data_IF_843538703422
#
_entry.id   IF_843538703422
#
_cell.length_a   1.000
_cell.length_b   1.000
_cell.length_c   1.000
_cell.angle_alpha   90.00
_cell.angle_beta   90.00
_cell.angle_gamma   90.00
#
_symmetry.space_group_name_H-M   'P 1'
#
loop_
_entity.id
_entity.type
_entity.pdbx_description
1 polymer ?
#
# COMPACT_ATOMS: atom_id res chain seq x y z
N UNK A 1 -21.08 11.84 -23.08
CA UNK A 1 -19.84 11.57 -22.14
C UNK A 1 -19.83 10.28 -22.75
N UNK A 2 -18.84 9.61 -23.19
CA UNK A 2 -18.40 8.25 -22.93
C UNK A 2 -18.42 7.24 -21.89
N UNK A 3 -18.67 6.41 -21.96
CA UNK A 3 -19.66 5.77 -20.86
C UNK A 3 -18.16 5.09 -20.01
N UNK A 4 -17.33 4.93 -20.26
CA UNK A 4 -16.04 4.78 -19.84
C UNK A 4 -15.31 6.31 -18.99
N UNK A 5 -15.94 7.09 -19.28
CA UNK A 5 -15.37 8.55 -18.70
C UNK A 5 -16.21 8.71 -17.42
N UNK A 6 -17.42 8.71 -17.35
CA UNK A 6 -18.08 8.91 -16.35
C UNK A 6 -17.66 7.86 -15.21
N UNK A 7 -17.56 6.51 -15.14
CA UNK A 7 -16.54 5.91 -14.45
C UNK A 7 -15.34 5.67 -14.11
N UNK A 8 -14.95 6.30 -14.81
CA UNK A 8 -13.50 7.13 -14.52
C UNK A 8 -13.98 8.46 -13.49
N UNK A 9 -14.22 9.17 -13.87
CA UNK A 9 -14.45 10.18 -13.24
C UNK A 9 -15.40 10.05 -11.27
N UNK A 10 -15.95 9.03 -11.77
CA UNK A 10 -17.19 8.49 -10.03
C UNK A 10 -16.34 7.72 -9.46
N UNK A 11 -15.04 6.77 -10.37
CA UNK A 11 -14.24 6.14 -9.67
C UNK A 11 -13.16 7.30 -8.75
N UNK A 12 -12.64 8.56 -9.70
CA UNK A 12 -11.85 9.74 -9.31
C UNK A 12 -12.33 10.66 -8.04
N UNK A 13 -13.68 10.89 -8.01
CA UNK A 13 -14.30 11.70 -7.33
C UNK A 13 -14.16 10.76 -5.78
N UNK A 14 -14.68 9.13 -5.78
CA UNK A 14 -15.01 8.60 -4.90
C UNK A 14 -13.49 8.53 -4.37
N UNK A 15 -11.91 7.89 -5.13
CA UNK A 15 -10.83 7.62 -4.40
C UNK A 15 -10.19 9.21 -4.05
N UNK A 16 -10.71 10.25 -4.53
CA UNK A 16 -10.30 11.64 -3.57
C UNK A 16 -10.61 12.03 -2.28
N UNK A 17 -12.23 11.69 -2.73
CA UNK A 17 -12.80 12.06 -1.05
C UNK A 17 -12.61 10.63 0.13
N UNK A 18 -12.35 9.57 -0.22
CA UNK A 18 -11.59 8.63 0.66
C UNK A 18 -10.57 8.44 1.12
N UNK A 19 -9.77 9.48 0.27
CA UNK A 19 -8.18 9.55 0.37
C UNK A 19 -8.02 10.93 0.89
N UNK A 20 -9.09 11.86 0.79
CA UNK A 20 -8.51 13.40 1.55
C UNK A 20 -9.40 13.14 3.52
N UNK A 21 -8.37 12.92 4.45
CA UNK A 21 -8.47 12.70 5.92
C UNK A 21 -7.31 13.51 6.16
N UNK A 22 -7.70 14.78 6.45
CA UNK A 22 -6.90 16.06 6.76
C UNK A 22 -6.77 15.33 8.57
N UNK A 23 -7.62 14.61 9.33
CA UNK A 23 -6.71 13.92 10.68
C UNK A 23 -5.87 13.08 10.45
N UNK A 24 -5.57 12.23 9.87
CA UNK A 24 -4.65 11.21 9.45
C UNK A 24 -3.26 11.42 10.25
N UNK A 25 -2.17 12.59 9.63
CA UNK A 25 -1.27 13.33 10.07
C UNK A 25 -1.40 13.19 11.50
N UNK A 26 -2.35 13.74 11.92
CA UNK A 26 -2.62 14.12 13.99
C UNK A 26 -2.86 13.16 14.27
N UNK A 27 -3.46 11.73 14.12
CA UNK A 27 -4.28 10.95 14.87
C UNK A 27 -3.21 10.46 16.04
N UNK A 28 -2.38 10.46 16.44
CA UNK A 28 -1.20 10.13 17.45
C UNK A 28 -1.75 11.66 18.44
N UNK A 29 -1.64 12.42 17.93
CA UNK A 29 -1.28 13.70 18.55
C UNK A 29 -2.85 14.01 19.60
N UNK A 30 -3.52 13.23 18.41
CA UNK A 30 -5.40 13.69 18.87
C UNK A 30 -5.44 12.86 20.41
N UNK A 31 -4.99 11.29 20.00
CA UNK A 31 -5.24 10.66 21.26
C UNK A 31 -4.46 10.75 21.91
N UNK A 32 -3.13 11.85 21.94
CA UNK A 32 -2.50 11.82 22.55
C UNK A 32 -3.01 13.36 23.83
N UNK A 33 -3.51 13.80 22.94
CA UNK A 33 -4.22 14.94 24.13
C UNK A 33 -5.54 14.59 24.56
N UNK A 34 -5.73 15.63 25.69
CA UNK A 34 -7.01 15.64 26.39
C UNK A 34 -8.20 15.21 25.94
N UNK A 35 -8.54 15.39 24.50
CA UNK A 35 -9.59 14.61 24.11
C UNK A 35 -9.70 12.93 24.08
N UNK A 36 -8.30 11.97 23.76
CA UNK A 36 -8.09 10.91 23.63
C UNK A 36 -7.96 10.25 24.96
N UNK A 37 -6.81 11.31 25.86
CA UNK A 37 -6.36 10.55 27.23
C UNK A 37 -5.53 9.73 27.30
N UNK A 38 -4.79 9.11 26.18
CA UNK A 38 -4.09 7.89 25.95
C UNK A 38 -2.98 8.68 26.37
N UNK A 39 -1.85 7.45 26.63
CA UNK A 39 -0.61 7.40 27.04
C UNK A 39 -0.07 7.07 25.32
N UNK A 40 1.29 7.61 25.02
CA UNK A 40 2.03 7.15 23.84
C UNK A 40 2.36 5.78 23.94
N UNK A 41 2.74 5.01 25.03
CA UNK A 41 2.40 3.85 24.58
C UNK A 41 1.79 3.03 24.42
N UNK A 42 0.25 3.41 25.29
CA UNK A 42 -0.98 2.57 24.70
C UNK A 42 -1.47 3.22 23.15
N UNK A 43 -1.14 4.35 23.10
CA UNK A 43 -1.39 4.21 21.41
C UNK A 43 -0.51 3.04 20.85
N UNK A 44 0.90 3.10 20.64
CA UNK A 44 1.77 2.45 19.78
C UNK A 44 1.54 1.23 20.19
N UNK A 45 1.56 0.57 21.11
CA UNK A 45 1.80 -0.92 21.84
C UNK A 45 0.42 -1.34 21.55
N UNK A 46 -0.93 -1.18 22.61
CA UNK A 46 -2.25 -1.54 22.66
C UNK A 46 -2.90 -1.44 21.22
N UNK A 47 -3.11 -0.26 20.29
CA UNK A 47 -4.02 0.24 19.77
C UNK A 47 -3.66 0.00 18.44
N UNK A 48 -2.45 0.26 17.63
CA UNK A 48 -1.96 0.46 16.21
C UNK A 48 -1.45 -0.89 15.67
N UNK A 49 -1.01 -2.20 16.62
CA UNK A 49 -0.79 -3.26 15.88
C UNK A 49 -2.41 -3.75 15.64
N UNK A 50 -3.56 -3.37 16.55
CA UNK A 50 -4.62 -4.25 15.95
C UNK A 50 -5.06 -3.77 14.69
N UNK A 51 -4.61 -2.44 14.46
CA UNK A 51 -5.11 -2.37 12.79
C UNK A 51 -4.17 -2.97 11.80
N UNK A 52 -2.54 -3.33 12.00
CA UNK A 52 -2.26 -4.04 11.22
C UNK A 52 -2.47 -5.56 11.08
N UNK A 53 -2.69 -5.98 12.41
CA UNK A 53 -3.77 -7.60 12.43
C UNK A 53 -5.03 -7.56 11.77
N UNK A 54 -6.00 -6.31 12.05
CA UNK A 54 -6.93 -6.40 11.28
C UNK A 54 -7.21 -6.08 9.68
N UNK A 55 -5.64 -5.40 8.96
CA UNK A 55 -5.68 -4.91 7.80
C UNK A 55 -5.39 -6.20 6.95
N UNK A 56 -5.03 -7.40 7.87
CA UNK A 56 -3.89 -8.71 7.12
C UNK A 56 -4.80 -9.84 7.48
N UNK A 57 -5.97 -9.67 8.49
CA UNK A 57 -7.30 -10.72 8.36
C UNK A 57 -8.14 -10.58 7.36
N UNK A 58 -8.29 -9.21 7.47
CA UNK A 58 -9.41 -8.61 6.59
C UNK A 58 -8.91 -8.77 4.91
N UNK A 59 -7.83 -8.57 4.28
CA UNK A 59 -7.09 -8.55 3.00
C UNK A 59 -7.59 -9.85 2.68
N UNK A 60 -7.50 -10.85 2.68
CA UNK A 60 -7.78 -12.73 2.55
C UNK A 60 -9.33 -12.21 2.55
N UNK A 61 -10.04 -12.18 3.41
CA UNK A 61 -11.18 -12.27 3.48
C UNK A 61 -12.34 -11.33 1.94
N UNK A 62 -11.50 -9.94 2.22
CA UNK A 62 -12.27 -8.67 1.02
C UNK A 62 -11.67 -9.35 -0.40
N UNK A 63 -10.14 -10.17 -0.60
CA UNK A 63 -9.97 -10.40 -1.85
C UNK A 63 -10.59 -11.49 -2.41
N UNK A 64 -10.96 -12.60 -1.40
CA UNK A 64 -12.04 -13.73 -1.99
C UNK A 64 -13.52 -13.36 -1.94
N UNK A 65 -13.89 -12.12 -1.36
CA UNK A 65 -15.37 -11.97 -1.38
C UNK A 65 -15.47 -11.23 -2.47
N UNK A 66 -14.98 -10.52 -2.96
CA UNK A 66 -14.69 -8.78 -3.61
C UNK A 66 -15.86 -9.45 -5.20
N UNK A 67 -14.80 -10.46 -5.55
CA UNK A 67 -15.45 -11.34 -6.95
C UNK A 67 -16.88 -11.68 -6.84
N UNK A 68 -17.13 -12.83 -5.45
CA UNK A 68 -18.09 -13.13 -5.35
C UNK A 68 -19.28 -12.05 -5.29
N UNK A 69 -19.30 -11.27 -4.91
CA UNK A 69 -19.99 -10.27 -4.51
C UNK A 69 -19.95 -8.94 -5.56
N UNK A 70 -18.92 -9.03 -6.72
CA UNK A 70 -19.50 -8.57 -7.93
C UNK A 70 -18.77 -6.36 -7.29
N UNK A 71 -17.81 -6.24 -6.36
CA UNK A 71 -16.63 -5.34 -6.59
C UNK A 71 -17.95 -4.18 -5.94
N UNK A 72 -18.91 -3.39 -6.04
CA UNK A 72 -19.54 -2.63 -5.64
C UNK A 72 -19.88 -2.58 -4.15
N UNK A 73 -20.71 -3.80 -3.68
CA UNK A 73 -20.82 -4.34 -2.28
C UNK A 73 -19.68 -3.45 -1.38
N UNK A 74 -18.62 -3.94 -1.52
CA UNK A 74 -17.87 -4.12 -0.68
C UNK A 74 -16.85 -2.64 -1.29
N UNK A 75 -16.96 -1.76 -2.03
CA UNK A 75 -16.71 -0.53 -2.19
C UNK A 75 -17.47 0.39 -1.09
N UNK A 76 -19.10 0.38 -0.94
CA UNK A 76 -19.97 0.55 -0.37
C UNK A 76 -19.55 0.30 1.46
N UNK A 77 -18.96 -0.33 1.79
CA UNK A 77 -18.52 -1.27 3.16
C UNK A 77 -17.32 -0.73 3.41
N UNK A 78 -16.39 -0.30 2.57
CA UNK A 78 -15.45 0.38 2.84
C UNK A 78 -15.41 1.64 3.47
N UNK A 79 -16.29 2.18 1.96
CA UNK A 79 -17.03 3.57 3.02
C UNK A 79 -17.44 4.22 4.22
N UNK A 80 -18.35 3.01 4.40
CA UNK A 80 -18.78 2.57 5.96
C UNK A 80 -18.34 2.28 6.95
N UNK A 81 -16.98 1.58 6.79
CA UNK A 81 -16.28 1.17 7.08
C UNK A 81 -15.60 2.78 8.33
N UNK A 82 -15.17 3.40 6.79
CA UNK A 82 -14.62 4.71 7.09
C UNK A 82 -15.06 5.72 7.71
N UNK A 83 -16.65 5.88 7.44
CA UNK A 83 -17.78 7.01 8.66
C UNK A 83 -17.57 6.04 10.32
N UNK A 84 -17.31 4.61 10.49
CA UNK A 84 -17.50 4.38 11.56
C UNK A 84 -16.34 4.56 12.39
N UNK A 85 -15.46 4.23 11.48
CA UNK A 85 -13.82 4.62 11.80
C UNK A 85 -13.62 5.98 12.84
N UNK A 86 -13.86 7.10 11.59
CA UNK A 86 -13.61 8.43 12.00
C UNK A 86 -14.80 8.77 13.08
N UNK A 87 -16.24 8.29 13.08
CA UNK A 87 -16.95 8.26 14.48
C UNK A 87 -16.40 7.78 15.82
N UNK A 88 -15.64 6.80 15.65
CA UNK A 88 -15.31 6.25 16.83
C UNK A 88 -14.48 6.84 17.36
N UNK A 89 -13.17 7.55 16.63
CA UNK A 89 -12.21 8.55 16.90
C UNK A 89 -12.74 9.38 17.78
N UNK A 90 -13.89 9.73 17.05
CA UNK A 90 -14.45 11.24 17.82
C UNK A 90 -14.67 11.65 19.30
N UNK A 91 -15.73 10.32 19.00
CA UNK A 91 -16.62 9.77 20.33
C UNK A 91 -16.20 9.09 21.03
N UNK A 92 -15.05 7.89 21.16
CA UNK A 92 -14.56 6.89 22.23
C UNK A 92 -12.89 7.55 22.56
N UNK A 93 -13.02 7.40 23.95
CA UNK A 93 -11.74 7.21 24.93
C UNK A 93 -11.16 6.23 25.35
N UNK A 94 -11.87 5.11 24.55
CA UNK A 94 -11.31 3.67 25.82
C UNK A 94 -10.49 2.81 24.95
N UNK A 95 -9.17 2.50 24.93
CA UNK A 95 -8.57 1.64 24.82
C UNK A 95 -9.19 0.41 23.73
N UNK A 96 -9.88 -0.10 24.69
CA UNK A 96 -11.10 -0.99 24.03
C UNK A 96 -11.66 -1.32 22.96
N UNK A 97 -12.43 0.37 22.53
CA UNK A 97 -13.30 0.92 22.15
C UNK A 97 -12.36 1.14 20.97
N UNK A 98 -11.18 2.07 21.00
CA UNK A 98 -10.21 2.20 19.59
C UNK A 98 -9.68 1.15 18.86
N UNK A 99 -9.55 -0.31 19.67
CA UNK A 99 -9.13 -1.78 19.28
C UNK A 99 -10.11 -1.64 17.90
N UNK A 100 -11.16 -1.50 18.77
CA UNK A 100 -12.28 -2.00 17.79
C UNK A 100 -12.54 -1.31 16.71
N UNK A 101 -11.95 0.48 16.52
CA UNK A 101 -12.01 1.28 15.84
C UNK A 101 -11.19 1.07 14.63
N UNK A 102 -9.97 0.42 15.02
CA UNK A 102 -8.92 -0.60 14.16
C UNK A 102 -9.25 -1.59 13.05
N UNK A 103 -10.72 -2.66 13.96
CA UNK A 103 -10.88 -3.88 13.10
C UNK A 103 -11.50 -2.71 12.00
N UNK A 104 -12.47 -1.75 12.32
CA UNK A 104 -12.76 -1.42 10.93
C UNK A 104 -11.73 -0.14 9.92
N UNK A 105 -10.67 0.05 10.52
CA UNK A 105 -9.55 0.97 9.53
C UNK A 105 -9.22 -0.43 8.66
N UNK A 106 -8.81 -1.60 9.16
CA UNK A 106 -8.64 -3.15 8.37
C UNK A 106 -9.87 -3.28 7.05
N UNK A 107 -11.40 -2.89 7.30
CA UNK A 107 -11.96 -2.83 6.60
C UNK A 107 -12.08 -2.01 5.77
N UNK A 108 -12.02 -0.72 5.56
CA UNK A 108 -11.37 -0.01 5.32
C UNK A 108 -10.34 0.09 4.38
N UNK A 109 -9.28 -0.28 4.71
CA UNK A 109 -8.22 -0.79 4.00
C UNK A 109 -8.16 -1.50 3.19
N UNK A 110 -8.49 -2.94 3.70
CA UNK A 110 -8.41 -4.12 3.01
C UNK A 110 -9.38 -3.58 1.80
N UNK A 111 -10.50 -3.02 1.99
CA UNK A 111 -11.63 -2.97 0.54
C UNK A 111 -10.79 -2.44 -0.43
N UNK A 112 -9.71 -1.51 -0.26
CA UNK A 112 -9.11 -0.55 -1.45
C UNK A 112 -8.72 -1.87 -2.58
N UNK A 113 -8.78 -3.29 -2.47
CA UNK A 113 -8.27 -3.81 -3.54
C UNK A 113 -9.74 -4.30 -4.44
N UNK A 114 -10.66 -3.84 -3.84
CA UNK A 114 -12.01 -3.48 -4.79
C UNK A 114 -12.33 -2.81 -5.21
N UNK A 115 -11.48 -1.50 -5.21
CA UNK A 115 -11.70 -0.55 -5.63
C UNK A 115 -10.91 0.00 -6.83
N UNK A 116 -9.55 -1.26 -6.69
CA UNK A 116 -8.56 -1.29 -8.35
C UNK A 116 -9.24 -1.83 -9.11
N UNK A 117 -10.00 -3.14 -8.61
CA UNK A 117 -10.19 -4.65 -9.56
C UNK A 117 -11.48 -4.33 -9.86
N UNK A 118 -12.51 -3.18 -9.43
CA UNK A 118 -13.59 -2.78 -9.89
C UNK A 118 -13.18 -2.01 -11.45
N UNK A 119 -12.24 -1.48 -11.65
CA UNK A 119 -12.18 -0.66 -12.85
C UNK A 119 -11.64 -1.97 -14.05
N UNK A 120 -11.07 -2.54 -13.93
CA UNK A 120 -10.43 -3.75 -14.44
C UNK A 120 -11.60 -4.75 -14.71
N UNK A 121 -12.85 -4.66 -14.13
CA UNK A 121 -14.17 -5.43 -14.38
C UNK A 121 -15.12 -4.65 -15.02
N UNK A 122 -15.28 -3.19 -15.31
CA UNK A 122 -16.35 -2.29 -15.67
C UNK A 122 -15.35 -1.71 -17.01
N UNK A 123 -14.41 -1.38 -17.42
CA UNK A 123 -13.89 -0.67 -18.03
C UNK A 123 -13.30 -1.35 -19.25
N UNK A 124 -12.98 -1.47 -20.68
CA UNK A 124 -12.60 -2.07 -21.77
C UNK A 124 -10.97 -1.99 -21.54
N UNK A 125 -10.39 -3.01 -21.66
CA UNK A 125 -8.63 -3.25 -21.84
C UNK A 125 -7.87 -2.01 -22.68
N UNK A 126 -8.14 -1.50 -23.05
CA UNK A 126 -7.96 -0.45 -24.43
C UNK A 126 -7.68 0.65 -23.45
N UNK A 127 -8.66 0.80 -22.37
CA UNK A 127 -8.67 2.23 -21.01
C UNK A 127 -7.73 2.02 -20.01
N UNK A 128 -7.70 1.22 -19.77
CA UNK A 128 -6.52 0.51 -18.19
C UNK A 128 -6.00 1.27 -17.58
N UNK A 129 -4.86 1.43 -18.61
CA UNK A 129 -4.06 2.49 -18.57
C UNK A 129 -4.11 3.55 -18.17
N UNK A 130 -5.42 3.92 -18.30
CA UNK A 130 -5.60 5.41 -18.22
C UNK A 130 -6.62 5.74 -17.36
N UNK A 131 -7.17 4.93 -17.13
CA UNK A 131 -7.75 4.63 -16.13
C UNK A 131 -7.70 4.80 -14.50
N UNK A 132 -6.79 3.64 -14.62
CA UNK A 132 -6.15 3.36 -13.68
C UNK A 132 -4.99 5.02 -13.16
N UNK A 133 -4.00 5.80 -14.42
CA UNK A 133 -3.38 6.62 -14.21
C UNK A 133 -4.44 7.64 -13.37
N UNK A 134 -5.57 7.85 -13.97
CA UNK A 134 -6.33 9.54 -13.47
C UNK A 134 -7.20 8.68 -12.15
N UNK A 135 -7.40 7.24 -11.19
CA UNK A 135 -7.90 7.05 -10.20
C UNK A 135 -6.50 7.01 -9.27
N UNK A 136 -5.37 6.57 -9.71
CA UNK A 136 -4.45 7.41 -8.88
C UNK A 136 -3.88 8.44 -8.99
N UNK A 137 -4.06 9.24 -9.88
CA UNK A 137 -3.97 10.73 -9.48
C UNK A 137 -4.84 11.13 -8.47
N UNK A 138 -6.01 10.81 -8.42
CA UNK A 138 -7.52 11.27 -7.74
C UNK A 138 -6.62 11.57 -6.33
N UNK A 139 -6.29 9.79 -5.66
CA UNK A 139 -6.23 8.95 -4.83
C UNK A 139 -4.71 10.33 -4.11
N UNK A 140 -3.65 10.17 -4.90
CA UNK A 140 -2.45 11.00 -4.68
C UNK A 140 -2.93 12.77 -4.29
N UNK A 141 -4.01 13.13 -5.08
CA UNK A 141 -4.53 14.43 -4.83
C UNK A 141 -5.16 14.63 -3.67
N UNK A 142 -6.13 13.44 -3.15
CA UNK A 142 -6.75 13.33 -1.86
C UNK A 142 -5.80 13.70 -0.96
N UNK A 143 -4.73 12.38 -0.75
CA UNK A 143 -3.60 12.54 0.15
C UNK A 143 -3.13 13.82 0.26
N UNK A 144 -2.27 14.35 -0.67
CA UNK A 144 -1.85 15.53 -0.53
C UNK A 144 -2.28 16.78 -0.37
N UNK A 145 -3.58 16.92 -0.75
CA UNK A 145 -4.81 18.02 -0.05
C UNK A 145 -4.99 17.99 1.35
N UNK A 146 -5.24 16.61 1.54
CA UNK A 146 -5.86 16.01 3.18
C UNK A 146 -4.71 16.62 4.15
N UNK A 147 -3.33 16.41 3.56
CA UNK A 147 -2.42 16.63 4.92
C UNK A 147 -1.66 18.27 4.73
N UNK A 148 -2.05 18.84 3.24
CA UNK A 148 -1.95 20.16 3.28
C UNK A 148 -3.13 21.06 4.11
N UNK A 149 -4.18 21.18 3.81
CA UNK A 149 -5.05 21.73 4.51
C UNK A 149 -5.06 21.22 5.97
N UNK A 150 -4.98 20.45 6.65
CA UNK A 150 -4.55 19.84 7.85
C UNK A 150 -3.60 20.83 7.97
N UNK A 151 -2.57 20.87 7.78
CA UNK A 151 -1.60 21.35 8.01
C UNK A 151 -1.57 23.29 7.87
N UNK A 152 -2.13 23.78 7.20
CA UNK A 152 -2.48 25.04 7.11
C UNK A 152 -3.63 25.45 8.06
N UNK A 153 -4.49 24.40 8.86
CA UNK A 153 -5.75 24.94 9.45
C UNK A 153 -5.31 24.65 10.79
N UNK A 154 -4.01 23.94 10.86
CA UNK A 154 -3.72 23.77 12.29
C UNK A 154 -2.54 24.87 12.74
N UNK A 155 -1.77 25.49 11.55
CA UNK A 155 -0.94 26.26 11.95
C UNK A 155 -1.50 27.96 11.92
N UNK A 156 -2.75 27.87 11.73
CA UNK A 156 -3.35 29.52 11.79
C UNK A 156 -4.68 28.96 12.98
N UNK A 157 -4.22 28.06 14.04
CA UNK A 157 -5.39 27.79 15.11
C UNK A 157 -6.84 28.18 14.68
N UNK A 158 -7.07 27.43 13.67
CA UNK A 158 -8.44 27.71 12.52
C UNK A 158 -9.31 26.39 13.06
N UNK A 159 -8.07 25.28 13.20
CA UNK A 159 -9.19 24.27 13.48
C UNK A 159 -7.94 23.36 14.52
N UNK A 160 -8.49 22.82 15.50
CA UNK A 160 -7.85 21.96 16.33
C UNK A 160 -8.32 20.35 15.98
N UNK A 161 -7.55 19.44 16.51
CA UNK A 161 -7.37 17.78 16.11
C UNK A 161 -8.23 17.39 15.94
N UNK A 162 -9.30 17.67 16.84
CA UNK A 162 -10.91 17.05 16.75
C UNK A 162 -11.57 17.30 15.75
N UNK A 163 -11.67 18.69 15.29
CA UNK A 163 -12.76 19.43 14.37
C UNK A 163 -11.79 18.69 13.27
N UNK A 164 -10.60 18.68 12.75
CA UNK A 164 -10.06 17.72 11.80
C UNK A 164 -10.32 16.67 11.34
N UNK A 165 -11.14 15.66 12.69
CA UNK A 165 -11.51 14.72 12.45
C UNK A 165 -13.31 14.59 12.04
N UNK A 166 -13.67 15.59 12.40
CA UNK A 166 -15.22 15.99 11.91
C UNK A 166 -15.09 16.33 10.42
N UNK A 167 -13.91 16.71 9.32
CA UNK A 167 -13.95 17.09 8.60
C UNK A 167 -13.26 16.04 7.38
N UNK A 168 -12.71 15.02 8.10
CA UNK A 168 -12.48 13.53 7.68
C UNK A 168 -13.61 12.80 7.58
N UNK A 169 -14.79 12.69 8.73
CA UNK A 169 -15.91 12.15 8.50
C UNK A 169 -16.35 12.27 7.47
N UNK A 170 -16.76 13.91 7.18
CA UNK A 170 -17.86 14.80 6.19
C UNK A 170 -17.16 14.05 4.60
N UNK A 171 -15.64 13.96 5.01
CA UNK A 171 -15.64 13.35 3.60
C UNK A 171 -15.74 12.06 3.35
N UNK A 172 -15.35 11.34 4.06
CA UNK A 172 -16.20 9.58 4.03
C UNK A 172 -17.46 9.46 3.85
N UNK A 173 -18.31 10.64 4.41
CA UNK A 173 -19.68 11.11 3.84
C UNK A 173 -20.11 10.91 2.58
N UNK A 174 -19.73 12.15 1.95
CA UNK A 174 -19.08 12.04 0.46
C UNK A 174 -18.85 10.54 -0.08
N UNK A 175 -17.72 10.28 0.06
CA UNK A 175 -17.35 9.06 -0.20
C UNK A 175 -18.66 7.94 -0.88
N UNK A 176 -19.09 7.80 0.69
CA UNK A 176 -20.12 6.94 0.22
C UNK A 176 -21.33 7.32 -0.53
N UNK A 177 -21.83 8.25 -0.25
CA UNK A 177 -22.59 9.12 -1.31
C UNK A 177 -22.31 8.66 -2.73
N UNK A 178 -20.72 8.97 -3.54
CA UNK A 178 -20.31 8.77 -4.42
C UNK A 178 -20.24 7.20 -5.19
N UNK A 179 -19.86 6.29 -3.84
CA UNK A 179 -20.13 4.69 -3.84
C UNK A 179 -21.24 4.32 -4.61
N UNK A 180 -22.55 4.82 -4.02
CA UNK A 180 -23.69 4.80 -4.18
C UNK A 180 -24.28 4.93 -5.44
N UNK A 181 -23.89 5.91 -6.37
CA UNK A 181 -23.93 6.22 -7.96
C UNK A 181 -23.11 4.98 -8.53
N UNK A 182 -21.96 4.34 -7.99
CA UNK A 182 -21.31 3.18 -9.03
C UNK A 182 -22.22 2.35 -9.47
N UNK A 183 -22.58 2.02 -10.85
CA UNK A 183 -23.17 1.38 -11.53
C UNK A 183 -22.64 -0.30 -10.94
N UNK A 184 -23.81 -0.94 -11.20
CA UNK A 184 -23.46 -2.23 -11.06
C UNK A 184 -21.98 -3.17 -12.08
N UNK A 185 -21.52 -4.04 -11.23
CA UNK A 185 -21.10 -4.98 -12.14
C UNK A 185 -21.59 -6.08 -12.62
N UNK A 186 -21.62 -6.46 -13.90
CA UNK A 186 -22.18 -7.69 -14.10
C UNK A 186 -21.61 -8.97 -13.83
N UNK A 187 -19.91 -8.57 -14.70
CA UNK A 187 -19.16 -9.96 -14.55
C UNK A 187 -17.93 -10.02 -13.62
N UNK A 188 -17.76 -11.30 -12.87
CA UNK A 188 -16.90 -11.52 -12.20
C UNK A 188 -15.78 -12.11 -13.20
N UNK A 189 -14.07 -12.03 -12.23
CA UNK A 189 -13.34 -12.52 -13.14
C UNK A 189 -12.87 -14.30 -12.63
N UNK A 190 -13.11 -14.37 -11.89
CA UNK A 190 -12.44 -16.04 -11.33
C UNK A 190 -13.79 -16.38 -10.81
N UNK A 191 -15.22 -16.35 -10.38
CA UNK A 191 -15.52 -17.54 -9.69
C UNK A 191 -16.89 -18.06 -10.78
N UNK A 192 -16.94 -16.44 -11.82
CA UNK A 192 -18.11 -17.00 -13.14
C UNK A 192 -17.31 -17.14 -14.26
N UNK A 193 -15.94 -17.43 -14.43
CA UNK A 193 -15.35 -17.07 -15.66
C UNK A 193 -15.97 -17.85 -16.87
N UNK A 194 -16.38 -18.98 -16.47
CA UNK A 194 -16.48 -20.11 -17.47
C UNK A 194 -17.74 -20.41 -18.37
N UNK A 195 -18.80 -19.85 -17.28
CA UNK A 195 -20.22 -19.14 -18.62
C UNK A 195 -20.38 -18.07 -18.95
N UNK A 196 -18.79 -17.18 -18.94
CA UNK A 196 -18.72 -16.14 -20.23
C UNK A 196 -18.11 -16.50 -21.45
N UNK A 197 -16.93 -17.48 -21.16
CA UNK A 197 -16.73 -18.07 -22.58
C UNK A 197 -17.60 -19.15 -23.39
N UNK A 198 -18.56 -19.80 -22.41
CA UNK A 198 -19.78 -20.38 -23.33
C UNK A 198 -20.72 -19.40 -24.10
N UNK A 199 -21.09 -18.18 -23.70
CA UNK A 199 -21.64 -17.30 -23.76
C UNK A 199 -21.44 -16.35 -25.60
N UNK A 200 -19.60 -16.32 -25.74
CA UNK A 200 -19.15 -15.96 -26.78
C UNK A 200 -18.91 -16.98 -27.43
N UNK A 201 -18.94 -18.00 -27.63
CA UNK A 201 -19.31 -18.86 -28.35
C UNK A 201 -20.33 -19.89 -28.52
N UNK A 202 -21.48 -19.02 -28.81
CA UNK A 202 -22.89 -19.15 -29.63
C UNK A 202 -23.49 -20.65 -28.66
N UNK A 203 -23.69 -20.66 -27.83
CA UNK A 203 -23.87 -22.09 -27.28
C UNK A 203 -24.97 -21.50 -26.63
N UNK A 204 -26.08 -22.51 -25.83
CA UNK A 204 -27.34 -21.87 -25.45
C UNK A 204 -27.13 -20.82 -23.73
N UNK A 205 -28.23 -19.85 -23.86
CA UNK A 205 -27.41 -19.48 -22.92
C UNK A 205 -27.75 -20.36 -21.24
N UNK A 206 -26.71 -20.60 -20.88
CA UNK A 206 -27.31 -21.01 -19.45
C UNK A 206 -26.53 -20.51 -18.61
N UNK A 207 -27.45 -20.65 -16.95
CA UNK A 207 -26.96 -19.33 -16.42
C UNK A 207 -25.49 -19.43 -15.78
N UNK A 208 -25.44 -18.44 -15.48
CA UNK A 208 -23.19 -18.64 -14.98
C UNK A 208 -23.28 -19.45 -13.83
N UNK A 209 -22.76 -20.58 -13.96
CA UNK A 209 -22.98 -21.37 -12.92
C UNK A 209 -21.40 -21.33 -12.12
N UNK A 210 -22.14 -21.27 -10.56
CA UNK A 210 -20.61 -20.40 -9.27
C UNK A 210 -19.90 -21.64 -9.41
N UNK A 211 -18.53 -21.85 -9.46
CA UNK A 211 -17.74 -22.90 -9.47
C UNK A 211 -16.60 -22.45 -8.61
N UNK A 212 -16.41 -23.06 -7.19
CA UNK A 212 -15.43 -22.75 -6.20
C UNK A 212 -14.31 -23.18 -7.04
N UNK A 213 -14.32 -24.47 -6.78
CA UNK A 213 -13.37 -25.64 -7.56
C UNK A 213 -12.51 -24.99 -8.81
N UNK A 214 -13.20 -24.35 -9.62
CA UNK A 214 -12.54 -24.11 -10.72
C UNK A 214 -12.03 -22.75 -10.14
N UNK A 215 -12.20 -22.12 -9.97
CA UNK A 215 -12.09 -20.69 -9.47
C UNK A 215 -10.61 -20.84 -9.12
N UNK A 216 -10.71 -21.87 -7.67
CA UNK A 216 -8.98 -21.76 -7.04
C UNK A 216 -8.24 -22.79 -8.23
N UNK A 217 -8.42 -23.66 -8.72
CA UNK A 217 -8.00 -24.00 -9.83
C UNK A 217 -7.22 -23.10 -10.75
N UNK A 218 -7.68 -22.17 -11.23
CA UNK A 218 -7.68 -21.07 -12.29
C UNK A 218 -6.53 -19.98 -11.11
N UNK A 219 -6.70 -19.86 -10.15
CA UNK A 219 -5.79 -19.20 -9.59
C UNK A 219 -4.51 -19.83 -8.83
N UNK A 220 -4.89 -20.84 -8.59
CA UNK A 220 -3.62 -22.24 -8.58
C UNK A 220 -2.71 -21.79 -10.06
N UNK A 221 -2.90 -22.17 -10.99
CA UNK A 221 -2.38 -22.30 -12.11
C UNK A 221 -1.47 -21.12 -12.63
N UNK A 222 -2.35 -19.90 -12.32
CA UNK A 222 -1.93 -18.87 -12.47
C UNK A 222 -1.01 -18.31 -11.24
N UNK A 223 -1.22 -18.77 -9.82
CA UNK A 223 -0.02 -18.43 -9.55
C UNK A 223 1.07 -19.45 -9.85
N UNK A 224 1.23 -20.57 -9.71
CA UNK A 224 2.33 -20.97 -10.64
C UNK A 224 2.83 -20.82 -11.18
N UNK A 225 2.22 -20.88 -12.47
CA UNK A 225 3.19 -20.25 -13.76
C UNK A 225 3.75 -19.41 -13.85
N UNK A 226 3.15 -17.91 -12.96
CA UNK A 226 3.85 -17.12 -12.75
C UNK A 226 5.26 -16.68 -12.10
N UNK A 227 4.71 -17.63 -10.92
CA UNK A 227 6.34 -17.87 -9.73
C UNK A 227 7.19 -18.65 -10.25
N UNK A 228 6.86 -19.44 -11.37
CA UNK A 228 7.99 -20.62 -12.34
C UNK A 228 8.81 -19.74 -13.20
N UNK A 229 9.25 -18.49 -13.27
CA UNK A 229 9.32 -17.53 -13.71
C UNK A 229 10.58 -16.87 -12.99
N UNK A 230 11.83 -17.29 -12.94
CA UNK A 230 12.66 -16.83 -11.79
C UNK A 230 12.92 -15.10 -11.34
N UNK A 231 12.69 -14.42 -12.74
CA UNK A 231 11.96 -13.05 -13.01
C UNK A 231 11.49 -12.59 -11.70
N UNK A 232 10.18 -13.03 -11.66
CA UNK A 232 8.82 -13.05 -11.72
C UNK A 232 9.06 -12.83 -10.36
N UNK A 233 9.87 -14.47 -9.38
CA UNK A 233 9.83 -14.80 -8.47
C UNK A 233 10.40 -13.65 -7.32
N UNK A 234 12.07 -13.45 -8.32
CA UNK A 234 12.94 -12.71 -7.27
C UNK A 234 11.79 -11.49 -7.19
N UNK A 235 11.76 -10.50 -8.28
CA UNK A 235 11.02 -9.18 -8.10
C UNK A 235 9.77 -9.18 -6.83
N UNK A 236 9.18 -9.89 -7.30
CA UNK A 236 7.96 -10.33 -6.17
C UNK A 236 8.26 -10.48 -4.81
N UNK A 237 9.59 -11.50 -4.22
CA UNK A 237 10.17 -11.74 -3.30
C UNK A 237 10.74 -10.16 -2.83
N UNK A 238 11.60 -9.52 -3.68
CA UNK A 238 11.78 -8.03 -3.09
C UNK A 238 10.49 -6.93 -2.86
N UNK A 239 9.80 -7.74 -3.44
CA UNK A 239 8.38 -6.18 -3.21
C UNK A 239 7.71 -6.65 -2.37
N UNK A 240 7.30 -8.10 -1.72
CA UNK A 240 6.73 -7.67 -0.27
C UNK A 240 7.83 -7.92 0.85
N UNK A 241 8.93 -7.92 0.55
CA UNK A 241 9.93 -7.45 1.53
C UNK A 241 10.51 -5.88 1.48
N UNK A 242 10.29 -5.21 0.63
CA UNK A 242 10.43 -4.03 0.64
C UNK A 242 9.03 -3.40 1.82
N UNK A 243 8.01 -3.50 0.97
CA UNK A 243 6.61 -3.66 1.45
C UNK A 243 6.14 -3.97 2.75
N UNK A 244 7.16 -4.88 3.51
CA UNK A 244 7.23 -4.80 4.82
C UNK A 244 7.97 -3.75 5.31
N UNK A 245 8.80 -3.58 5.09
CA UNK A 245 9.38 -2.66 5.96
C UNK A 245 9.32 -0.89 5.54
N UNK A 246 8.13 -0.66 4.74
CA UNK A 246 7.88 0.42 3.92
C UNK A 246 6.41 1.12 5.11
N UNK A 247 5.72 -0.28 5.37
CA UNK A 247 4.72 -0.42 5.84
C UNK A 247 4.64 -0.08 7.36
N UNK A 248 6.05 -0.71 7.53
CA UNK A 248 6.14 -0.44 9.23
C UNK A 248 6.85 0.68 9.71
N UNK A 249 8.01 1.55 8.71
CA UNK A 249 8.15 2.95 8.76
C UNK A 249 6.97 3.81 8.85
N UNK A 250 6.12 3.72 7.75
CA UNK A 250 4.84 5.02 7.53
C UNK A 250 3.83 4.11 9.14
N UNK A 251 3.60 3.36 9.27
CA UNK A 251 2.82 3.62 10.68
C UNK A 251 3.29 4.01 11.84
N UNK A 252 4.65 3.70 12.19
CA UNK A 252 5.47 4.35 13.46
C UNK A 252 6.04 5.93 13.09
N UNK A 253 6.21 6.33 12.34
CA UNK A 253 7.00 7.16 12.05
C UNK A 253 6.53 8.66 13.19
N UNK A 254 5.39 8.96 13.17
CA UNK A 254 4.78 10.27 14.14
C UNK A 254 5.45 9.61 15.73
N UNK A 255 5.32 8.24 16.05
CA UNK A 255 5.84 8.20 17.72
C UNK A 255 7.57 8.55 17.47
N UNK A 256 8.07 8.24 16.79
CA UNK A 256 9.28 8.96 16.51
C UNK A 256 9.49 10.46 16.27
N UNK A 257 8.95 11.00 15.50
CA UNK A 257 8.69 12.49 15.56
C UNK A 257 8.54 13.06 16.77
N UNK A 258 7.31 12.74 17.81
CA UNK A 258 7.27 12.52 19.01
C UNK A 258 8.02 12.81 20.06
N UNK A 259 8.98 11.32 19.98
CA UNK A 259 10.15 11.29 20.57
C UNK A 259 11.54 12.30 20.69
N UNK A 260 11.90 12.86 18.89
CA UNK A 260 12.85 13.40 18.58
C UNK A 260 12.54 14.63 19.18
N UNK A 261 11.16 15.54 19.34
CA UNK A 261 10.90 16.53 19.57
C UNK A 261 9.53 16.47 20.61
N UNK A 262 9.92 16.11 21.87
CA UNK A 262 8.24 15.57 22.78
C UNK A 262 7.72 17.28 22.97
N UNK A 263 8.68 18.41 22.81
CA UNK A 263 8.31 19.38 23.68
C UNK A 263 7.79 21.00 22.47
N UNK A 264 7.68 20.10 21.31
CA UNK A 264 7.49 20.69 20.28
C UNK A 264 6.08 21.08 19.94
N UNK A 265 5.49 22.54 20.10
CA UNK A 265 4.48 23.13 20.06
C UNK A 265 4.01 23.38 18.79
N UNK A 266 4.77 23.18 17.87
CA UNK A 266 4.63 23.40 16.15
C UNK A 266 4.46 21.93 15.39
N UNK A 267 3.43 21.62 15.37
CA UNK A 267 3.79 20.14 14.42
C UNK A 267 3.41 20.70 13.28
N UNK A 268 4.43 19.61 12.16
CA UNK A 268 4.29 20.02 10.91
C UNK A 268 3.98 18.91 9.66
N UNK A 269 3.65 18.12 11.03
CA UNK A 269 3.24 16.26 10.00
C UNK A 269 2.29 16.30 9.25
N UNK A 270 1.22 17.67 8.85
CA UNK A 270 0.38 17.20 7.78
C UNK A 270 1.19 17.79 6.49
N UNK A 271 2.41 18.92 6.84
CA UNK A 271 2.72 19.58 6.06
C UNK A 271 4.16 18.32 5.09
N UNK A 272 4.66 17.92 6.21
CA UNK A 272 5.13 16.61 6.07
C UNK A 272 4.43 15.48 5.16
N UNK A 273 3.22 14.92 5.39
CA UNK A 273 3.12 13.99 4.74
C UNK A 273 2.37 14.90 3.08
N UNK A 274 1.97 15.76 3.17
CA UNK A 274 1.95 16.30 1.90
C UNK A 274 2.92 16.35 0.73
N UNK A 275 4.21 17.14 1.22
CA UNK A 275 5.58 17.09 0.43
C UNK A 275 5.64 15.32 0.28
N UNK A 276 5.62 14.66 0.84
CA UNK A 276 5.76 13.46 0.94
C UNK A 276 4.91 12.65 -0.15
N UNK A 277 4.23 12.70 -0.14
CA UNK A 277 2.97 12.30 -1.02
C UNK A 277 3.25 13.07 -2.53
N UNK A 278 3.42 14.07 -2.59
CA UNK A 278 3.95 15.19 -3.78
C UNK A 278 5.23 14.58 -4.80
N UNK A 279 6.14 14.17 -3.38
CA UNK A 279 7.29 14.11 -4.44
C UNK A 279 7.61 12.68 -4.28
N UNK A 280 6.80 11.92 -3.47
CA UNK A 280 6.47 10.05 -3.68
C UNK A 280 5.48 10.26 -5.22
N UNK A 281 4.89 10.90 -5.17
CA UNK A 281 3.78 10.69 -6.68
C UNK A 281 5.32 10.52 -8.03
N UNK A 282 5.99 12.49 -7.77
CA UNK A 282 7.15 12.60 -9.00
C UNK A 282 8.07 11.61 -9.07
N UNK A 283 8.29 10.78 -7.89
CA UNK A 283 9.49 9.41 -7.62
C UNK A 283 8.48 8.56 -8.83
N UNK A 284 7.23 8.26 -8.92
CA UNK A 284 6.62 7.19 -9.38
C UNK A 284 6.68 7.78 -10.66
N UNK A 285 6.17 8.73 -11.62
CA UNK A 285 6.16 9.26 -12.48
C UNK A 285 7.33 9.14 -13.17
N UNK A 286 8.69 9.27 -12.64
CA UNK A 286 10.33 9.21 -13.20
C UNK A 286 10.58 7.92 -13.29
N UNK A 287 10.02 7.15 -12.64
CA UNK A 287 10.50 5.71 -12.44
C UNK A 287 9.83 4.78 -13.99
N UNK A 288 8.54 5.39 -14.50
CA UNK A 288 7.78 5.55 -15.22
C UNK A 288 8.59 5.65 -16.79
N UNK A 289 9.25 6.41 -16.22
CA UNK A 289 10.29 7.16 -17.57
C UNK A 289 11.33 6.45 -18.28
N UNK A 290 11.71 5.62 -17.22
CA UNK A 290 12.63 4.12 -17.16
C UNK A 290 12.13 3.54 -18.06
N UNK A 291 13.38 3.17 -19.66
CA UNK A 291 12.78 2.28 -20.61
C UNK A 291 13.46 0.90 -19.21
N UNK A 292 12.79 -0.18 -19.17
CA UNK A 292 13.02 -1.66 -18.35
C UNK A 292 13.69 -2.87 -19.51
N UNK A 293 13.44 -2.74 -20.93
CA UNK A 293 14.03 -3.87 -21.69
C UNK A 293 15.57 -3.57 -21.71
N UNK A 294 16.12 -2.56 -21.88
CA UNK A 294 17.49 -2.82 -21.92
C UNK A 294 18.80 -3.04 -20.86
N UNK A 295 18.17 -3.20 -19.47
CA UNK A 295 19.19 -3.19 -18.52
C UNK A 295 18.99 -4.22 -17.25
N UNK A 296 17.67 -4.96 -17.61
CA UNK A 296 17.90 -5.47 -16.42
C UNK A 296 18.14 -5.74 -14.84
N UNK A 297 19.55 -5.96 -15.26
CA UNK A 297 20.26 -6.78 -13.72
C UNK A 297 20.97 -5.31 -13.56
N UNK A 298 21.30 -4.06 -14.01
CA UNK A 298 21.25 -3.05 -13.53
C UNK A 298 20.59 -2.21 -12.14
N UNK A 299 18.69 -2.63 -13.11
CA UNK A 299 17.95 -1.81 -11.94
C UNK A 299 18.04 -2.42 -10.83
N UNK A 300 18.21 -4.14 -10.81
CA UNK A 300 17.80 -4.76 -9.41
C UNK A 300 19.39 -3.77 -8.74
N UNK A 301 20.42 -3.68 -9.08
CA UNK A 301 21.37 -3.09 -8.06
C UNK A 301 21.28 -1.57 -7.97
N UNK A 302 21.20 -1.14 -8.74
CA UNK A 302 20.37 0.82 -8.20
C UNK A 302 19.20 0.14 -7.18
N UNK A 303 18.72 0.22 -7.13
CA UNK A 303 17.50 -0.58 -6.02
C UNK A 303 17.61 -1.40 -4.79
N UNK A 304 19.05 -1.97 -5.31
CA UNK A 304 19.80 -2.42 -3.73
C UNK A 304 20.40 -1.40 -3.48
N UNK A 305 21.14 -0.66 -3.87
CA UNK A 305 21.61 0.48 -3.20
C UNK A 305 21.14 1.77 -2.64
N UNK A 306 19.69 1.69 -3.54
CA UNK A 306 19.02 2.87 -2.70
C UNK A 306 18.54 2.22 -1.51
N UNK A 307 18.13 1.08 -1.79
CA UNK A 307 17.16 0.11 -0.25
C UNK A 307 18.58 0.28 1.22
N UNK A 308 19.74 0.30 0.31
CA UNK A 308 20.63 0.03 1.89
C UNK A 308 20.89 1.70 1.66
N UNK A 309 20.77 2.79 1.11
CA UNK A 309 21.13 4.14 1.29
C UNK A 309 19.27 4.60 2.50
N UNK A 310 18.43 3.84 1.81
CA UNK A 310 16.99 4.45 2.80
C UNK A 310 17.24 3.97 4.40
N UNK A 311 18.31 2.79 4.57
CA UNK A 311 17.92 1.80 6.05
C UNK A 311 19.33 2.53 6.61
N UNK A 312 20.25 2.95 6.10
CA UNK A 312 21.37 3.98 6.36
C UNK A 312 20.53 5.25 6.71
N UNK A 313 19.92 5.77 6.31
CA UNK A 313 18.89 7.38 6.25
C UNK A 313 18.09 7.11 7.83
N UNK A 314 17.03 5.51 7.93
CA UNK A 314 16.29 5.44 9.25
C UNK A 314 17.89 5.51 10.41
N UNK A 315 18.22 4.73 10.15
CA UNK A 315 19.17 4.64 11.32
C UNK A 315 19.42 5.99 12.19
N UNK A 316 20.13 6.85 11.14
CA UNK A 316 20.35 8.03 11.01
C UNK A 316 19.71 9.25 12.00
N UNK A 317 18.41 9.19 11.12
CA UNK A 317 16.96 9.58 11.65
C UNK A 317 16.51 9.18 13.16
N UNK A 318 17.22 8.18 14.06
CA UNK A 318 16.73 7.36 15.07
C UNK A 318 18.07 7.57 15.81
N UNK A 319 18.92 8.06 15.27
CA UNK A 319 20.11 9.02 16.43
C UNK A 319 19.99 10.88 16.40
N UNK A 320 18.75 10.98 15.79
CA UNK A 320 19.01 12.38 15.00
C UNK A 320 18.36 13.00 16.36
N UNK A 321 18.90 14.34 17.27
CA UNK A 321 17.45 14.96 18.00
C UNK A 321 16.64 16.27 16.87
N UNK A 322 17.03 16.97 16.07
CA UNK A 322 16.84 17.70 15.36
C UNK A 322 15.34 16.92 14.54
N UNK A 323 14.48 17.57 14.93
CA UNK A 323 13.12 17.54 14.07
C UNK A 323 13.03 17.64 12.50
N UNK A 324 13.27 18.31 11.81
CA UNK A 324 13.40 19.11 11.06
C UNK A 324 14.60 17.83 10.16
N UNK A 325 15.68 17.38 10.68
CA UNK A 325 16.19 16.30 10.04
C UNK A 325 15.53 15.13 9.94
N UNK A 326 14.54 14.97 10.98
CA UNK A 326 13.61 13.74 11.03
C UNK A 326 12.73 14.06 10.19
N UNK A 327 12.18 14.83 9.76
CA UNK A 327 11.05 15.30 8.72
C UNK A 327 12.08 15.09 7.30
N UNK A 328 12.78 16.06 7.13
CA UNK A 328 13.76 15.76 5.61
C UNK A 328 13.88 14.35 5.26
N UNK A 329 14.21 13.65 5.98
CA UNK A 329 15.16 12.31 6.00
C UNK A 329 13.63 11.51 5.32
N UNK A 330 12.24 11.16 6.48
CA UNK A 330 11.04 10.92 6.03
C UNK A 330 10.90 10.73 4.58
N UNK A 331 10.44 12.48 4.13
CA UNK A 331 10.60 12.97 2.43
C UNK A 331 11.29 12.03 1.52
N UNK A 332 12.80 12.17 2.37
CA UNK A 332 12.92 11.70 0.92
C UNK A 332 13.15 10.02 1.31
N UNK A 333 12.90 9.55 2.09
CA UNK A 333 12.54 8.32 2.43
C UNK A 333 11.59 7.59 1.36
N UNK A 334 10.21 7.98 1.51
CA UNK A 334 8.68 8.22 0.27
C UNK A 334 9.45 8.54 -0.63
N UNK A 335 9.80 9.47 -1.32
CA UNK A 335 10.18 9.71 -2.52
C UNK A 335 11.01 8.88 -3.59
N UNK A 336 11.91 8.09 -2.79
CA UNK A 336 13.01 7.31 -3.49
C UNK A 336 12.22 5.84 -3.11
N UNK A 337 11.66 5.86 -1.84
CA UNK A 337 10.66 4.28 -2.12
C UNK A 337 9.57 4.39 -3.10
N UNK A 338 9.13 5.02 -3.29
CA UNK A 338 7.52 5.09 -4.74
C UNK A 338 8.05 5.11 -5.94
N UNK A 339 9.55 5.81 -5.67
CA UNK A 339 10.26 5.62 -7.44
C UNK A 339 10.58 3.97 -7.40
N UNK A 340 11.14 3.39 -6.33
CA UNK A 340 11.89 1.94 -6.60
C UNK A 340 11.10 0.75 -6.63
N UNK A 341 9.58 1.20 -5.91
CA UNK A 341 8.54 0.34 -6.05
C UNK A 341 8.08 0.38 -6.81
N UNK A 342 7.87 1.36 -7.83
CA UNK A 342 7.07 1.33 -8.52
C UNK A 342 8.31 1.30 -10.00
N UNK A 343 9.24 1.01 -10.12
CA UNK A 343 10.30 0.14 -10.93
C UNK A 343 10.18 -1.23 -11.16
N UNK A 344 10.24 -2.01 -9.11
CA UNK A 344 10.14 -3.46 -9.41
C UNK A 344 8.53 -3.85 -9.80
N UNK A 345 7.40 -2.73 -10.02
CA UNK A 345 6.14 -3.09 -10.61
C UNK A 345 6.00 -3.30 -11.49
N UNK A 346 7.06 -2.43 -12.30
CA UNK A 346 7.00 -2.38 -13.53
C UNK A 346 8.03 -3.75 -14.52
N UNK A 347 9.02 -4.10 -13.80
CA UNK A 347 9.37 -4.96 -13.77
C UNK A 347 8.33 -6.80 -14.00
N UNK A 348 8.10 -6.72 -12.45
CA UNK A 348 6.93 -7.79 -12.73
C UNK A 348 6.11 -7.99 -13.59
N UNK A 349 5.32 -6.59 -13.72
CA UNK A 349 4.29 -6.43 -14.48
C UNK A 349 4.78 -6.74 -16.29
N UNK A 350 6.00 -7.02 -16.59
CA UNK A 350 6.22 -7.04 -17.93
C UNK A 350 6.61 -8.63 -17.71
N UNK A 351 7.04 -9.18 -17.12
CA UNK A 351 6.95 -10.85 -17.10
C UNK A 351 5.49 -11.59 -16.90
N UNK A 352 4.54 -10.74 -16.58
CA UNK A 352 3.42 -11.64 -16.02
C UNK A 352 2.55 -11.91 -17.15
N UNK A 353 1.51 -12.93 -17.26
CA UNK A 353 0.30 -12.87 -18.34
C UNK A 353 -0.29 -11.55 -17.56
N UNK A 354 -1.14 -11.23 -19.08
CA UNK A 354 -2.17 -10.09 -18.59
C UNK A 354 -3.17 -10.51 -17.45
N UNK A 355 -3.78 -11.72 -17.21
CA UNK A 355 -4.54 -11.75 -16.54
C UNK A 355 -4.30 -12.07 -15.35
N UNK A 356 -2.93 -12.31 -15.05
CA UNK A 356 -2.34 -12.90 -13.43
C UNK A 356 -1.81 -11.20 -12.58
N UNK A 357 -2.25 -9.69 -13.31
CA UNK A 357 -1.47 -9.43 -12.45
C UNK A 357 -2.25 -8.61 -10.90
N UNK A 358 -3.43 -9.04 -11.19
CA UNK A 358 -4.20 -8.35 -9.76
C UNK A 358 -3.72 -9.61 -8.71
N UNK A 359 -3.73 -10.49 -8.74
CA UNK A 359 -3.55 -11.88 -8.57
C UNK A 359 -1.95 -11.34 -7.86
N UNK A 360 -1.23 -11.36 -8.45
CA UNK A 360 0.16 -11.19 -8.24
C UNK A 360 0.71 -10.32 -7.35
N UNK A 361 -0.09 -9.17 -7.95
CA UNK A 361 0.60 -8.27 -7.23
C UNK A 361 -0.47 -7.96 -4.96
N UNK A 362 -1.58 -8.52 -5.99
CA UNK A 362 -2.38 -9.18 -3.66
C UNK A 362 -1.44 -9.69 -3.38
N UNK A 363 -0.94 -10.92 -3.79
CA UNK A 363 -0.53 -12.07 -3.15
C UNK A 363 0.66 -11.13 -2.86
N UNK A 364 1.91 -10.80 -3.54
CA UNK A 364 3.14 -9.77 -3.10
C UNK A 364 2.46 -8.76 -2.14
N UNK A 365 1.73 -7.94 -1.90
CA UNK A 365 0.58 -7.10 -1.08
C UNK A 365 0.59 -8.23 0.61
N UNK A 366 -0.17 -9.21 0.10
CA UNK A 366 -0.37 -10.07 1.21
C UNK A 366 0.81 -10.49 2.57
N UNK A 367 1.73 -11.16 1.45
CA UNK A 367 3.07 -11.50 1.53
C UNK A 367 3.69 -10.47 2.71
N UNK A 368 3.73 -9.19 2.49
CA UNK A 368 4.36 -7.95 2.79
C UNK A 368 3.42 -7.73 4.20
N UNK A 369 2.17 -8.08 4.00
CA UNK A 369 1.44 -7.80 5.07
C UNK A 369 1.90 -8.67 6.48
N UNK A 370 2.15 -9.59 6.03
CA UNK A 370 2.38 -11.02 6.94
C UNK A 370 3.65 -10.55 7.49
N UNK A 371 4.85 -10.75 6.95
CA UNK A 371 5.78 -10.00 7.36
C UNK A 371 5.85 -8.93 8.10
N UNK A 372 5.33 -7.88 7.88
CA UNK A 372 4.97 -6.93 8.14
C UNK A 372 4.17 -6.69 10.28
N UNK A 373 3.31 -7.82 10.18
CA UNK A 373 2.84 -8.34 11.68
C UNK A 373 4.03 -9.17 12.20
N UNK A 374 4.67 -9.90 11.30
CA UNK A 374 5.20 -10.57 12.38
C UNK A 374 6.53 -10.02 12.57
N UNK A 375 6.74 -8.60 12.28
CA UNK A 375 7.53 -7.39 12.44
C UNK A 375 7.36 -6.99 13.56
N UNK A 376 5.98 -6.41 13.13
CA UNK A 376 5.12 -5.79 14.52
C UNK A 376 5.53 -6.12 15.88
N UNK A 377 4.78 -7.62 15.64
CA UNK A 377 4.69 -8.46 17.08
C UNK A 377 6.26 -8.46 17.68
N UNK A 378 7.13 -9.12 16.60
CA UNK A 378 8.92 -8.92 17.45
C UNK A 378 9.35 -7.71 17.62
N UNK A 379 8.78 -6.57 17.59
CA UNK A 379 9.31 -5.29 17.51
C UNK A 379 8.89 -3.91 19.07
N UNK A 380 7.66 -4.29 18.38
CA UNK A 380 6.64 -3.34 18.94
C UNK A 380 5.74 -3.86 19.95
N UNK A 381 5.79 -5.12 19.89
CA UNK A 381 4.52 -5.50 20.85
C UNK A 381 5.45 -5.90 22.57
N UNK A 382 4.62 -5.84 23.59
CA UNK A 382 5.09 -6.22 24.81
C UNK A 382 5.44 -7.92 24.97
N UNK A 383 5.09 -8.45 23.93
CA UNK A 383 4.92 -10.33 23.52
C UNK A 383 6.56 -10.26 23.17
N UNK A 384 6.98 -9.10 22.34
CA UNK A 384 8.50 -9.16 21.56
C UNK A 384 8.82 -8.68 22.17
N UNK A 385 10.08 -7.46 21.42
CA UNK A 385 11.33 -6.97 22.42
C UNK A 385 10.62 -5.54 22.91
N UNK A 386 8.98 -4.72 22.55
CA UNK A 386 8.38 -4.13 23.38
C UNK A 386 9.75 -2.68 23.00
N UNK A 387 10.20 -2.56 21.86
CA UNK A 387 11.32 -1.48 21.47
C UNK A 387 10.59 -0.03 21.72
N UNK A 388 11.76 1.54 22.29
CA UNK A 388 11.16 2.23 22.22
C UNK A 388 11.39 2.62 20.37
N UNK A 389 10.67 3.90 20.02
CA UNK A 389 10.48 4.64 18.82
C UNK A 389 11.88 4.76 17.71
N UNK A 390 12.91 5.06 19.06
CA UNK A 390 14.13 5.29 18.35
C UNK A 390 15.05 3.97 17.85
N UNK A 391 14.63 2.75 18.68
CA UNK A 391 15.13 1.58 18.76
C UNK A 391 14.38 0.86 17.48
N UNK A 392 13.55 0.97 17.76
CA UNK A 392 12.69 0.27 16.25
C UNK A 392 13.11 0.84 14.85
N UNK A 393 13.57 2.22 15.15
CA UNK A 393 13.97 2.92 13.68
C UNK A 393 15.25 2.19 13.38
N UNK A 394 16.17 1.58 14.52
CA UNK A 394 17.63 0.92 13.78
C UNK A 394 17.19 -0.41 13.43
N UNK A 395 16.17 -0.69 14.03
CA UNK A 395 15.85 -2.15 13.68
C UNK A 395 15.05 -1.91 11.85
N UNK A 396 14.75 -1.40 12.21
CA UNK A 396 13.94 -1.30 10.33
C UNK A 396 14.49 -0.16 9.69
N UNK A 397 15.61 0.47 10.12
CA UNK A 397 16.68 0.78 8.85
C UNK A 397 18.01 -0.48 8.41
N UNK A 398 17.98 -0.60 9.81
CA UNK A 398 19.17 -2.14 9.25
C UNK A 398 18.19 -3.32 8.37
N UNK A 399 17.01 -3.75 8.77
CA UNK A 399 16.28 -4.55 7.83
C UNK A 399 16.18 -3.90 5.96
N UNK A 400 16.39 -2.36 6.34
CA UNK A 400 16.82 -2.22 4.61
C UNK A 400 18.32 -2.22 4.38
N UNK A 401 19.31 -2.00 5.21
CA UNK A 401 20.31 -2.39 5.22
C UNK A 401 20.68 -3.65 4.66
N UNK A 402 20.20 -4.59 5.26
CA UNK A 402 20.55 -6.25 4.95
C UNK A 402 19.57 -6.70 3.69
N UNK A 403 18.66 -6.10 3.60
CA UNK A 403 17.69 -6.19 2.20
C UNK A 403 18.33 -5.46 0.52
N UNK A 404 19.06 -4.23 1.48
CA UNK A 404 20.13 -3.76 -0.10
C UNK A 404 21.32 -4.29 -0.24
N UNK A 405 21.89 -5.18 0.78
CA UNK A 405 23.01 -5.75 0.76
C UNK A 405 22.72 -7.46 0.13
N UNK A 406 21.69 -8.07 0.50
CA UNK A 406 21.46 -9.54 0.04
C UNK A 406 20.88 -9.83 -1.38
N UNK A 407 20.51 -8.63 -1.86
CA UNK A 407 20.22 -8.32 -3.34
C UNK A 407 20.82 -7.64 -4.26
N UNK A 408 22.31 -7.25 -3.64
CA UNK A 408 23.73 -7.10 -4.20
C UNK A 408 24.33 -8.22 -4.35
N UNK A 409 24.34 -8.89 -3.39
CA UNK A 409 25.03 -10.52 -3.38
C UNK A 409 24.58 -11.21 -3.97
N UNK A 410 22.73 -11.42 -4.35
CA UNK A 410 22.28 -12.07 -5.05
C UNK A 410 22.49 -11.74 -6.44
N UNK A 411 22.42 -10.57 -6.47
CA UNK A 411 23.05 -9.89 -8.03
C UNK A 411 24.08 -10.59 -8.93
N UNK A 412 25.00 -10.35 -7.89
CA UNK A 412 26.58 -10.40 -8.37
C UNK A 412 26.52 -12.06 -8.70
N UNK A 413 26.17 -12.91 -7.46
CA UNK A 413 26.05 -14.34 -7.98
C UNK A 413 25.30 -14.52 -9.24
N UNK A 414 24.30 -13.93 -9.59
CA UNK A 414 23.96 -14.87 -10.47
C UNK A 414 24.77 -14.22 -11.62
N UNK A 415 24.93 -12.80 -12.23
CA UNK A 415 26.44 -12.27 -13.51
C UNK A 415 27.19 -13.50 -13.22
N UNK A 416 28.13 -14.01 -11.96
CA UNK A 416 28.88 -14.48 -12.18
C UNK A 416 28.48 -16.65 -12.27
N UNK A 417 27.33 -16.54 -12.26
CA UNK A 417 26.88 -17.77 -12.18
C UNK A 417 26.60 -17.78 -14.12
N UNK A 418 25.90 -17.10 -14.59
CA UNK A 418 25.74 -16.70 -15.61
C UNK A 418 26.90 -16.20 -16.86
N UNK A 419 28.20 -15.70 -16.54
CA UNK A 419 29.53 -15.87 -16.98
C UNK A 419 30.45 -17.02 -16.91
N UNK A 420 30.33 -17.84 -15.93
CA UNK A 420 30.91 -18.97 -16.02
C UNK A 420 29.98 -20.33 -16.71
N UNK A 421 28.82 -20.08 -17.39
CA UNK A 421 28.13 -21.41 -18.02
C UNK A 421 28.37 -20.90 -19.44
N UNK A 422 28.70 -18.99 -19.84
CA UNK A 422 28.81 -18.72 -21.28
C UNK A 422 30.37 -19.14 -21.30
N UNK A 423 31.61 -18.99 -20.71
CA UNK A 423 32.79 -19.63 -20.82
C UNK A 423 32.93 -21.05 -21.05
N UNK A 424 32.11 -21.46 -20.44
CA UNK A 424 32.40 -23.12 -20.71
C UNK A 424 31.55 -23.53 -22.12
N UNK A 425 30.49 -22.57 -22.17
CA UNK A 425 29.69 -22.92 -23.79
C UNK A 425 30.72 -23.01 -24.91
N UNK A 426 31.22 -21.80 -24.50
CA UNK A 426 32.30 -21.31 -25.32
C UNK A 426 33.68 -22.34 -25.94
N UNK A 427 33.79 -22.75 -24.50
CA UNK A 427 34.59 -23.61 -24.80
C UNK A 427 34.36 -25.18 -25.39
N UNK A 428 33.10 -25.83 -24.65
CA UNK A 428 32.85 -26.66 -25.52
C UNK A 428 32.32 -26.52 -26.83
N UNK A 429 32.35 -25.39 -27.32
CA UNK A 429 32.17 -24.79 -28.97
C UNK A 429 33.58 -24.76 -29.50
N UNK A 430 34.66 -24.45 -28.64
CA UNK A 430 36.22 -24.61 -29.15
C UNK A 430 37.17 -25.96 -29.42
N UNK A 431 36.55 -26.51 -28.88
CA UNK A 431 36.89 -27.73 -28.85
C UNK A 431 36.28 -29.12 -29.84
N UNK A 432 34.89 -28.48 -30.29
CA UNK A 432 34.22 -29.31 -31.47
C UNK A 432 34.79 -28.71 -32.91
#
# INVERSE_FOLDING_TARGET
MRSWLKISLLLCTFGFFREFRPSEPYVSEYLASDYGNLTTDQIYQDVYPFGTYSVLAQLVIVFLITDLVRYKPVIVLSALAGITLFSMLIWTESVGMLQVAQVFFGTFTAAEVAYYTYMYAKVNKEQYQVVTGHTRAAILSGKFLGGLFAQILVSTDSMDYRQLHYLSLATQLISLAVSLFLPSVPRSLYFYADSEKINTAGGEVTAPQFSFVNACRLLWYHLVSSYSNPVVLQWSMWWALATCGQVQVISYIQFLWKEVAPDNLSVYNGGVEAVATLLGAIGAILAGLLNSNKRRGSYMMGISICAAALGALLIYVAKTQEIWVAYVNYVLFCAVFFFIITVAGAVVAENLVEDSFGLIFGINTLVGLILQTILTVAVVERVGFALEPRDQYVVYGSYFVVLGGMSIIGSICVKLFCRTNKSSAENVVSLT
#
